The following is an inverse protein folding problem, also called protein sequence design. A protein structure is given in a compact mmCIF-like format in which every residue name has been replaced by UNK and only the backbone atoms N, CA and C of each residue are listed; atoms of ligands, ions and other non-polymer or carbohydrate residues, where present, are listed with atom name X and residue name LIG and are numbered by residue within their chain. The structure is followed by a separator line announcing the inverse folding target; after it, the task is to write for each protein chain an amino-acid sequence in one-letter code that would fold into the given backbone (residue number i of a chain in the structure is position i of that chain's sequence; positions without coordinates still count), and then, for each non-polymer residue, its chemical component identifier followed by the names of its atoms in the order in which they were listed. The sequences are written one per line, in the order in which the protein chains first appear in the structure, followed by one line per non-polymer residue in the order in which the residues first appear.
data_IF_712975643967
#
_entry.id   IF_712975643967
#
_cell.length_a   1.000
_cell.length_b   1.000
_cell.length_c   1.000
_cell.angle_alpha   90.00
_cell.angle_beta   90.00
_cell.angle_gamma   90.00
#
_symmetry.space_group_name_H-M   'P 1'
#
loop_
_entity.id
_entity.type
_entity.pdbx_description
1 polymer ?
#
# COMPACT_ATOMS: atom_id res chain seq x y z
N UNK A 1 -8.74 0.46 -3.63
CA UNK A 1 -8.17 0.20 -2.10
C UNK A 1 -8.53 -1.51 -2.02
N UNK A 2 -7.64 -2.13 -1.72
CA UNK A 2 -8.18 -3.27 -1.16
C UNK A 2 -9.06 -3.36 0.42
N UNK A 3 -9.40 -3.95 0.33
CA UNK A 3 -9.84 -4.68 1.78
C UNK A 3 -8.98 -5.28 2.38
N UNK A 4 -8.43 -4.70 4.07
CA UNK A 4 -7.20 -5.27 4.70
C UNK A 4 -7.82 -5.76 5.96
N UNK A 5 -7.63 -6.88 6.49
CA UNK A 5 -8.20 -7.31 7.91
C UNK A 5 -7.21 -7.47 8.66
N UNK A 6 -7.25 -6.78 9.79
CA UNK A 6 -6.89 -7.32 11.17
C UNK A 6 -6.29 -8.83 11.28
N UNK A 7 -5.58 -9.44 11.96
CA UNK A 7 -5.32 -10.82 11.81
C UNK A 7 -6.19 -11.64 12.41
N UNK A 8 -6.80 -11.22 13.52
CA UNK A 8 -8.32 -12.36 14.56
C UNK A 8 -9.04 -12.37 13.14
N UNK A 9 -9.79 -11.24 12.85
CA UNK A 9 -10.40 -11.62 11.54
C UNK A 9 -10.55 -12.19 10.47
N UNK A 10 -9.58 -13.25 10.28
CA UNK A 10 -8.97 -13.96 9.05
C UNK A 10 -10.22 -15.64 9.39
N UNK A 11 -10.63 -15.63 10.77
CA UNK A 11 -11.46 -16.83 10.97
C UNK A 11 -12.73 -16.44 10.46
N UNK A 12 -13.55 -15.48 10.74
CA UNK A 12 -14.45 -15.30 10.62
C UNK A 12 -14.78 -14.87 8.83
N UNK A 13 -13.88 -14.21 8.45
CA UNK A 13 -13.59 -14.02 6.84
C UNK A 13 -13.88 -14.99 6.48
N UNK A 14 -12.78 -16.74 6.69
CA UNK A 14 -13.52 -18.06 6.06
C UNK A 14 -14.53 -18.86 6.45
N UNK A 15 -15.13 -18.04 7.91
CA UNK A 15 -15.94 -19.37 8.26
C UNK A 15 -17.41 -18.73 7.95
N UNK A 16 -18.09 -17.45 7.72
CA UNK A 16 -19.09 -17.15 7.81
C UNK A 16 -19.42 -17.05 6.07
N UNK A 17 -21.08 -16.82 6.22
CA UNK A 17 -21.17 -16.45 4.64
C UNK A 17 -21.23 -15.33 4.10
N UNK A 18 -21.41 -15.12 2.96
CA UNK A 18 -20.93 -13.86 2.18
C UNK A 18 -21.91 -12.50 2.04
N UNK A 19 -23.06 -13.10 2.84
CA UNK A 19 -24.01 -11.63 3.21
C UNK A 19 -23.11 -11.30 4.53
N UNK A 20 -22.69 -12.13 5.62
CA UNK A 20 -22.86 -11.53 6.71
C UNK A 20 -21.03 -11.08 6.94
N UNK A 21 -20.23 -11.76 5.80
CA UNK A 21 -18.57 -10.91 5.34
C UNK A 21 -18.37 -9.84 4.92
N UNK A 22 -20.10 -9.46 4.27
CA UNK A 22 -19.56 -7.72 3.68
C UNK A 22 -19.89 -6.83 5.04
N UNK A 23 -20.40 -6.82 6.46
CA UNK A 23 -19.88 -5.98 7.23
C UNK A 23 -18.77 -6.26 7.70
N UNK A 24 -17.49 -7.44 7.02
CA UNK A 24 -15.85 -6.95 7.74
C UNK A 24 -15.99 -5.67 6.76
N UNK A 25 -16.15 -5.87 5.49
CA UNK A 25 -15.43 -5.09 4.20
C UNK A 25 -15.56 -3.62 4.57
N UNK A 26 -15.05 -2.86 5.60
CA UNK A 26 -14.70 -1.48 6.06
C UNK A 26 -13.76 -1.38 5.56
N UNK A 27 -13.21 -0.03 5.40
CA UNK A 27 -11.74 0.86 5.01
C UNK A 27 -11.17 0.78 6.04
N UNK A 28 -9.88 0.21 5.99
CA UNK A 28 -8.71 0.22 6.79
C UNK A 28 -8.16 1.30 7.28
N UNK A 29 -7.95 2.03 8.14
CA UNK A 29 -7.12 2.82 9.14
C UNK A 29 -6.37 3.61 8.49
N UNK A 30 -6.17 4.83 7.93
CA UNK A 30 -5.07 5.65 7.04
C UNK A 30 -4.02 5.26 7.95
N UNK A 31 -3.78 6.02 8.91
CA UNK A 31 -2.94 6.03 9.86
C UNK A 31 -2.06 4.73 9.85
N UNK A 32 -2.55 3.57 9.48
CA UNK A 32 -1.76 2.16 9.87
C UNK A 32 -0.80 2.01 8.02
N UNK A 33 -1.24 2.87 7.31
CA UNK A 33 -0.60 2.29 6.02
C UNK A 33 -0.03 3.70 5.50
N UNK A 34 1.48 3.25 4.88
CA UNK A 34 2.07 4.39 4.12
C UNK A 34 2.31 4.03 2.81
N UNK A 35 2.33 4.80 1.53
CA UNK A 35 2.78 4.75 0.88
C UNK A 35 4.39 5.15 -0.17
N UNK A 36 4.84 4.44 -0.60
CA UNK A 36 6.06 5.50 -1.15
C UNK A 36 5.89 5.14 -2.82
N UNK A 37 6.81 5.86 -3.86
CA UNK A 37 6.85 6.13 -5.12
C UNK A 37 8.40 4.89 -5.09
N UNK A 38 7.34 4.01 -6.31
CA UNK A 38 8.56 3.10 -6.92
C UNK A 38 8.46 2.72 -8.26
N UNK A 39 9.64 2.46 -8.66
CA UNK A 39 9.95 2.15 -10.31
C UNK A 39 8.57 1.83 -10.76
N UNK A 40 8.53 2.18 -12.40
CA UNK A 40 7.86 1.93 -13.68
C UNK A 40 8.27 0.19 -13.45
N UNK A 41 9.46 -0.16 -13.61
CA UNK A 41 9.54 -1.83 -13.48
C UNK A 41 8.34 -2.90 -13.41
N UNK A 42 7.85 -2.47 -11.91
CA UNK A 42 6.88 -3.21 -12.23
C UNK A 42 5.70 -3.50 -12.46
N UNK A 43 5.35 -2.36 -13.86
CA UNK A 43 4.49 -3.27 -14.78
C UNK A 43 4.86 -3.35 -15.68
N UNK A 44 5.80 -4.07 -15.32
CA UNK A 44 6.37 -5.51 -16.41
C UNK A 44 6.15 -6.97 -15.50
N UNK A 45 5.51 -8.24 -16.01
CA UNK A 45 4.98 -8.95 -15.08
C UNK A 45 6.64 -10.03 -14.89
N UNK A 46 7.00 -9.71 -16.29
CA UNK A 46 8.13 -10.53 -15.96
C UNK A 46 9.44 -10.13 -15.02
N UNK A 47 9.30 -8.93 -14.65
CA UNK A 47 10.59 -8.54 -13.36
C UNK A 47 9.98 -9.30 -12.15
N UNK A 48 10.75 -10.41 -11.53
CA UNK A 48 9.96 -10.90 -10.41
C UNK A 48 11.90 -10.99 -9.88
N UNK A 49 11.76 -9.87 -9.20
CA UNK A 49 12.91 -9.56 -8.08
C UNK A 49 12.56 -8.26 -7.54
N UNK A 50 13.42 -8.33 -6.51
CA UNK A 50 13.08 -7.69 -4.97
C UNK A 50 13.49 -5.74 -5.14
N UNK A 51 14.10 -5.45 -6.57
CA UNK A 51 14.05 -3.94 -6.62
C UNK A 51 12.95 -3.35 -7.26
N UNK A 52 10.80 -4.71 -7.67
CA UNK A 52 10.40 -4.03 -7.75
C UNK A 52 9.31 -3.28 -7.15
N UNK A 53 9.62 -3.31 -5.89
CA UNK A 53 9.33 -2.45 -4.70
C UNK A 53 10.06 -1.74 -3.75
N UNK A 54 11.71 -1.40 -4.36
CA UNK A 54 12.10 -0.72 -3.61
C UNK A 54 11.79 0.71 -3.96
N UNK A 55 11.67 1.68 -3.22
CA UNK A 55 11.44 3.10 -3.02
C UNK A 55 12.20 3.41 -4.03
N UNK A 56 11.65 4.57 -4.84
CA UNK A 56 12.44 5.62 -5.53
C UNK A 56 13.04 6.50 -4.33
N UNK A 57 14.78 7.05 -4.25
CA UNK A 57 14.99 7.50 -3.95
C UNK A 57 15.08 8.79 -4.72
N UNK A 58 14.37 9.84 -4.10
CA UNK A 58 14.20 11.22 -4.50
C UNK A 58 14.65 12.07 -3.43
N UNK A 59 15.83 12.45 -3.79
CA UNK A 59 16.19 14.03 -2.91
C UNK A 59 15.23 14.93 -3.58
N UNK A 60 14.91 15.66 -2.90
CA UNK A 60 13.95 16.41 -3.37
C UNK A 60 14.58 17.31 -3.74
N UNK A 61 14.70 17.37 -5.02
CA UNK A 61 15.55 18.46 -6.11
C UNK A 61 15.34 19.76 -6.68
N UNK A 62 14.76 20.64 -5.65
CA UNK A 62 14.61 21.79 -5.85
C UNK A 62 14.36 22.68 -4.62
N UNK A 63 14.18 22.11 -3.66
CA UNK A 63 14.11 22.72 -2.00
C UNK A 63 15.81 23.82 -1.36
N UNK A 64 16.56 23.71 -2.44
CA UNK A 64 17.87 24.22 -1.98
C UNK A 64 18.25 25.73 -2.84
N UNK A 65 16.40 25.86 -3.45
CA UNK A 65 16.58 27.52 -4.03
C UNK A 65 15.61 27.99 -3.56
N UNK A 66 15.09 28.44 -2.11
CA UNK A 66 14.23 28.93 -1.93
C UNK A 66 14.53 29.16 -0.79
N UNK A 67 15.64 29.89 -0.11
CA UNK A 67 16.43 30.33 0.95
C UNK A 67 17.28 31.25 0.45
N UNK A 68 16.43 32.28 -0.06
CA UNK A 68 17.06 33.48 0.10
C UNK A 68 16.15 34.78 -0.19
N UNK A 69 15.44 35.66 0.69
CA UNK A 69 14.59 36.87 0.42
C UNK A 69 13.91 37.18 1.76
#
# INVERSE_FOLDING_TARGET
MPVVFPQDAESDWLATDPDTCKDLCQPYPKDDIDAYEISTRVNNPGNDDPQVIEPLDHEQSGLGGFSSG
#
